data_IF_708931857373
#
_entry.id   IF_708931857373
#
_cell.length_a   1.000
_cell.length_b   1.000
_cell.length_c   1.000
_cell.angle_alpha   90.00
_cell.angle_beta   90.00
_cell.angle_gamma   90.00
#
_symmetry.space_group_name_H-M   'P 1'
#
loop_
_entity.id
_entity.type
_entity.pdbx_description
1 polymer ?
#
# COMPACT_ATOMS: atom_id res chain seq x y z
N UNK A 1 -17.42 9.71 -8.21
CA UNK A 1 -16.18 9.12 -7.80
C UNK A 1 -16.27 8.03 -8.62
N UNK A 2 -15.25 8.11 -9.13
CA UNK A 2 -14.95 7.06 -10.12
C UNK A 2 -15.08 5.78 -9.73
N UNK A 3 -15.93 4.39 -10.70
CA UNK A 3 -15.95 3.00 -9.75
C UNK A 3 -15.25 2.49 -9.55
N UNK A 4 -13.99 2.82 -10.38
CA UNK A 4 -12.51 2.32 -10.13
C UNK A 4 -11.68 2.42 -8.78
N UNK A 5 -12.36 4.17 -8.12
CA UNK A 5 -11.60 4.59 -6.73
C UNK A 5 -12.53 4.04 -5.91
N UNK A 6 -14.06 3.88 -6.09
CA UNK A 6 -14.79 3.29 -5.08
C UNK A 6 -14.42 1.52 -5.09
N UNK A 7 -14.42 0.64 -5.97
CA UNK A 7 -13.87 -0.49 -5.92
C UNK A 7 -12.98 -0.76 -5.04
N UNK A 8 -11.12 -0.16 -4.98
CA UNK A 8 -10.71 0.35 -4.83
C UNK A 8 -10.62 0.79 -3.17
N UNK A 9 -11.37 1.92 -3.01
CA UNK A 9 -11.86 2.18 -1.28
C UNK A 9 -12.47 1.22 -0.36
N UNK A 10 -13.38 0.35 -1.33
CA UNK A 10 -13.86 -1.00 -0.25
C UNK A 10 -13.03 -1.89 -0.12
N UNK A 11 -12.16 -2.56 -1.12
CA UNK A 11 -10.91 -3.37 -1.06
C UNK A 11 -10.20 -2.83 0.43
N UNK A 12 -9.69 -1.81 0.05
CA UNK A 12 -9.03 -1.35 1.42
C UNK A 12 -9.64 -0.94 2.74
N UNK A 13 -10.54 -0.81 2.91
CA UNK A 13 -11.48 -1.22 4.03
C UNK A 13 -11.50 -2.71 4.47
N UNK A 14 -11.82 -3.32 3.84
CA UNK A 14 -11.98 -5.03 4.01
C UNK A 14 -10.68 -5.57 4.47
N UNK A 15 -9.31 -5.15 3.98
CA UNK A 15 -7.70 -5.56 4.34
C UNK A 15 -7.54 -4.98 5.08
N UNK A 16 -7.69 -3.71 5.61
CA UNK A 16 -6.60 -2.55 6.41
C UNK A 16 -7.62 -2.15 7.24
N UNK A 17 -8.43 -1.11 7.17
CA UNK A 17 -9.45 -0.68 8.18
C UNK A 17 -9.71 -1.30 9.49
N UNK A 18 -9.01 -1.16 10.60
CA UNK A 18 -9.10 -1.50 12.03
C UNK A 18 -8.48 -2.78 11.81
N UNK A 19 -7.38 -3.36 11.23
CA UNK A 19 -6.64 -4.34 11.07
C UNK A 19 -5.69 -4.12 11.86
N UNK A 20 -5.22 -5.11 12.51
CA UNK A 20 -3.76 -5.00 13.47
C UNK A 20 -2.83 -5.81 12.47
N UNK A 21 -2.12 -4.94 11.66
CA UNK A 21 -0.47 -5.57 11.29
C UNK A 21 0.59 -5.94 12.10
N UNK A 22 0.57 -7.43 11.92
CA UNK A 22 2.00 -7.51 12.52
C UNK A 22 3.23 -7.50 11.80
N UNK A 23 3.69 -8.09 10.51
CA UNK A 23 4.60 -8.06 9.98
C UNK A 23 4.15 -7.76 8.24
N UNK A 24 5.22 -7.06 8.17
CA UNK A 24 5.88 -6.58 6.30
C UNK A 24 6.33 -8.09 5.93
N UNK A 25 5.91 -8.85 4.64
CA UNK A 25 6.61 -9.57 4.29
C UNK A 25 7.02 -9.38 2.66
N UNK A 26 8.52 -9.48 2.90
CA UNK A 26 9.26 -9.43 1.19
C UNK A 26 9.08 -10.42 0.90
N UNK A 27 9.64 -10.50 -0.60
CA UNK A 27 9.81 -12.13 -1.42
C UNK A 27 11.16 -11.38 -1.92
N UNK A 28 12.07 -12.63 -1.37
CA UNK A 28 13.02 -12.09 -2.37
C UNK A 28 13.49 -13.86 -3.24
N UNK A 29 13.78 -13.25 -4.58
CA UNK A 29 14.36 -14.83 -5.27
C UNK A 29 15.57 -15.52 -4.66
N UNK A 30 15.16 -16.67 -4.28
CA UNK A 30 16.13 -17.25 -3.69
C UNK A 30 17.39 -17.14 -4.24
N UNK A 31 17.81 -17.73 -6.05
CA UNK A 31 19.14 -17.68 -6.70
C UNK A 31 19.99 -16.81 -6.33
N UNK A 32 19.62 -15.48 -5.99
CA UNK A 32 20.25 -14.21 -5.99
C UNK A 32 20.02 -12.97 -4.72
N UNK A 33 19.11 -13.63 -4.15
CA UNK A 33 18.65 -13.21 -2.86
C UNK A 33 18.11 -11.68 -3.09
N UNK A 34 17.81 -11.28 -4.20
CA UNK A 34 17.22 -9.77 -4.70
C UNK A 34 15.60 -10.08 -4.24
N UNK A 35 15.48 -8.83 -3.44
CA UNK A 35 13.97 -8.51 -2.99
C UNK A 35 13.28 -8.52 -4.27
N UNK A 36 11.74 -8.71 -4.30
CA UNK A 36 11.17 -8.57 -5.05
C UNK A 36 10.55 -7.03 -5.23
N UNK A 37 10.22 -5.87 -5.64
CA UNK A 37 10.05 -4.84 -5.73
C UNK A 37 8.28 -4.48 -6.27
N UNK A 38 8.10 -5.17 -6.86
CA UNK A 38 6.56 -5.51 -7.21
C UNK A 38 5.58 -6.15 -6.72
N UNK A 39 6.13 -6.80 -5.44
CA UNK A 39 4.80 -7.71 -5.03
C UNK A 39 5.08 -7.27 -3.11
N UNK A 40 4.53 -7.27 -2.60
CA UNK A 40 4.06 -7.15 -0.70
C UNK A 40 3.13 -7.49 -0.27
N UNK A 41 3.74 -8.39 0.65
CA UNK A 41 2.20 -9.17 1.58
C UNK A 41 2.30 -8.48 3.48
N UNK A 42 1.43 -8.52 3.21
CA UNK A 42 1.50 -8.27 5.31
C UNK A 42 0.35 -9.11 6.08
N UNK A 43 1.24 -9.60 7.03
CA UNK A 43 0.60 -10.57 8.12
C UNK A 43 -0.27 -9.74 9.17
N UNK A 44 -1.34 -10.39 9.75
CA UNK A 44 -2.31 -9.73 10.09
C UNK A 44 -2.55 -10.57 12.06
N UNK A 45 -3.09 -10.14 12.40
CA UNK A 45 -3.29 -10.67 13.99
C UNK A 45 -3.56 -12.18 13.96
N UNK A 46 -4.26 -12.38 13.02
CA UNK A 46 -4.84 -13.91 13.14
C UNK A 46 -4.28 -14.92 12.27
N UNK A 47 -2.61 -14.49 11.55
CA UNK A 47 -2.05 -15.62 10.37
C UNK A 47 -2.64 -14.99 9.07
N UNK A 48 -4.07 -14.08 9.32
CA UNK A 48 -4.46 -14.27 7.60
C UNK A 48 -3.64 -12.96 7.19
N UNK A 49 -3.59 -13.39 5.72
CA UNK A 49 -1.96 -12.56 4.87
C UNK A 49 -3.02 -11.73 3.85
N UNK A 50 -2.19 -10.15 3.54
CA UNK A 50 -2.79 -9.39 2.17
C UNK A 50 -1.64 -9.46 1.65
N UNK A 51 -1.34 -9.86 -0.19
CA UNK A 51 -0.77 -9.78 -0.67
C UNK A 51 -1.35 -8.30 -1.38
N UNK A 52 -0.11 -7.68 -2.01
CA UNK A 52 -0.28 -6.46 -2.67
C UNK A 52 0.88 -7.22 -3.98
N UNK A 53 0.43 -6.73 -5.41
CA UNK A 53 0.99 -6.66 -6.26
C UNK A 53 1.07 -5.70 -7.63
N UNK A 54 1.82 -5.45 -8.34
CA UNK A 54 2.16 -3.97 -9.41
C UNK A 54 2.71 -4.97 -10.50
N UNK A 55 1.80 -4.49 -11.90
CA UNK A 55 2.48 -4.97 -13.17
C UNK A 55 1.73 -3.79 -14.06
N UNK A 56 2.49 -2.63 -14.02
CA UNK A 56 2.08 -1.34 -15.02
C UNK A 56 1.11 -0.76 -14.64
N UNK A 57 -0.21 -1.25 -13.77
CA UNK A 57 -1.27 -0.66 -13.61
C UNK A 57 -2.06 -0.85 -12.27
N UNK A 58 -2.81 -0.26 -11.87
CA UNK A 58 -3.54 -0.14 -10.25
C UNK A 58 -3.37 -1.47 -9.44
N UNK A 59 -2.72 -1.64 -8.49
CA UNK A 59 -2.70 -2.92 -7.80
C UNK A 59 -3.57 -3.98 -7.61
N UNK A 60 -3.19 -5.17 -7.94
CA UNK A 60 -3.73 -6.24 -7.27
C UNK A 60 -3.79 -7.01 -5.91
N UNK A 61 -4.69 -6.68 -5.13
CA UNK A 61 -4.95 -7.50 -3.73
C UNK A 61 -5.15 -8.90 -3.70
N UNK A 62 -3.84 -9.89 -2.49
CA UNK A 62 -4.96 -11.15 -2.61
C UNK A 62 -4.98 -11.56 -0.88
N UNK A 63 -5.75 -12.38 -0.77
CA UNK A 63 -6.01 -12.75 0.66
C UNK A 63 -5.47 -13.58 1.07
N UNK A 64 -5.02 -14.31 0.70
CA UNK A 64 -3.85 -15.65 0.12
C UNK A 64 -2.09 -15.32 0.52
N UNK A 65 -1.62 -16.19 1.07
CA UNK A 65 0.02 -16.35 1.31
C UNK A 65 0.27 -16.77 -0.53
N UNK A 66 1.57 -16.08 -1.02
CA UNK A 66 1.97 -16.97 -1.93
C UNK A 66 2.44 -18.37 -2.00
N UNK A 67 2.04 -19.38 -0.72
CA UNK A 67 2.42 -20.86 -0.87
C UNK A 67 1.16 -21.47 -0.57
N UNK A 68 -0.14 -20.24 -0.48
CA UNK A 68 -1.53 -21.20 -0.46
C UNK A 68 -1.67 -21.17 -2.05
N UNK A 69 -1.70 -19.82 -2.39
CA UNK A 69 -1.87 -19.81 -4.17
C UNK A 69 -1.23 -18.98 -4.47
N UNK A 70 -0.47 -18.88 -5.84
CA UNK A 70 -0.08 -18.05 -6.39
C UNK A 70 -0.78 -17.53 -7.23
N UNK A 71 -1.80 -16.39 -6.32
CA UNK A 71 -3.01 -15.41 -7.14
C UNK A 71 -2.44 -14.56 -8.20
N UNK A 72 -1.20 -14.10 -7.60
CA UNK A 72 -0.22 -13.37 -8.94
C UNK A 72 0.69 -14.08 -9.41
N UNK A 73 0.60 -15.21 -9.98
CA UNK A 73 1.26 -16.32 -10.98
C UNK A 73 2.89 -15.92 -11.04
N UNK A 74 3.31 -15.42 -10.02
CA UNK A 74 4.99 -15.50 -9.06
C UNK A 74 5.58 -16.84 -9.99
N UNK A 75 5.35 -17.76 -9.77
CA UNK A 75 6.03 -18.57 -9.96
C UNK A 75 6.11 -19.16 -11.45
N UNK A 76 5.39 -18.50 -12.06
CA UNK A 76 5.92 -18.82 -14.02
C UNK A 76 7.45 -17.93 -13.73
N UNK A 77 7.83 -16.70 -12.97
CA UNK A 77 8.81 -16.24 -13.41
C UNK A 77 9.93 -16.35 -12.35
N UNK A 78 9.61 -17.02 -11.39
CA UNK A 78 10.65 -17.38 -10.22
C UNK A 78 10.54 -18.74 -9.72
N UNK A 79 11.32 -19.28 -9.94
CA UNK A 79 11.88 -20.96 -9.73
C UNK A 79 11.70 -21.26 -8.15
N UNK A 80 11.84 -20.24 -7.26
CA UNK A 80 12.01 -20.78 -5.73
C UNK A 80 11.94 -18.71 -5.11
N UNK A 81 10.97 -18.54 -4.14
CA UNK A 81 10.79 -17.39 -3.44
C UNK A 81 11.43 -17.49 -2.19
N UNK A 82 11.62 -16.83 -1.55
CA UNK A 82 12.11 -17.07 0.23
C UNK A 82 11.03 -15.62 0.85
N UNK A 83 10.61 -15.96 1.91
CA UNK A 83 10.12 -14.74 2.55
C UNK A 83 10.88 -14.01 3.65
N UNK A 84 10.91 -13.13 3.49
CA UNK A 84 11.62 -11.67 4.77
C UNK A 84 10.66 -11.52 5.35
N UNK A 85 10.67 -11.58 6.89
CA UNK A 85 9.30 -10.87 7.64
C UNK A 85 9.99 -10.16 8.48
N UNK A 86 9.44 -8.72 8.54
CA UNK A 86 9.73 -7.38 9.47
C UNK A 86 8.82 -6.94 10.17
N UNK A 87 9.13 -7.16 11.51
CA UNK A 87 7.75 -7.00 12.68
C UNK A 87 7.98 -5.41 12.81
N UNK A 88 6.69 -4.85 12.76
CA UNK A 88 5.98 -3.57 12.35
C UNK A 88 4.85 -3.55 13.74
N UNK A 89 4.32 -4.43 14.00
CA UNK A 89 3.08 -4.74 14.88
C UNK A 89 2.12 -2.73 15.20
N UNK A 90 1.04 -2.89 14.13
CA UNK A 90 0.17 -1.64 14.99
C UNK A 90 -1.33 -1.73 14.53
N UNK A 91 -2.19 -1.80 14.74
CA UNK A 91 -3.48 -1.01 14.19
C UNK A 91 -3.11 0.16 14.00
N UNK A 92 -4.03 -0.13 12.55
CA UNK A 92 -4.23 0.91 11.05
C UNK A 92 -5.73 1.35 11.48
N UNK A 93 -5.60 2.48 12.02
CA UNK A 93 -6.62 3.48 12.56
C UNK A 93 -6.71 4.96 11.65
N UNK A 94 -5.62 4.78 10.81
CA UNK A 94 -5.74 6.21 9.74
C UNK A 94 -5.34 5.71 8.38
N UNK A 95 -6.26 5.61 7.25
CA UNK A 95 -5.90 5.09 5.86
C UNK A 95 -5.42 6.66 4.69
N UNK A 96 -5.03 6.43 4.28
CA UNK A 96 -4.77 7.73 3.06
C UNK A 96 -4.65 6.77 1.98
N UNK A 97 -5.48 6.95 0.75
CA UNK A 97 -5.07 6.49 -0.46
C UNK A 97 -4.82 7.58 -1.26
N UNK A 98 -3.95 7.58 -2.60
CA UNK A 98 -3.38 8.84 -2.89
C UNK A 98 -3.72 8.39 -4.58
N UNK A 99 -4.36 9.13 -5.28
CA UNK A 99 -4.71 8.88 -7.18
C UNK A 99 -4.38 10.21 -7.48
N UNK A 100 -3.76 9.39 -8.86
CA UNK A 100 -3.59 10.44 -10.04
C UNK A 100 -4.70 10.88 -10.40
N UNK A 101 -5.33 11.90 -10.64
CA UNK A 101 -6.58 12.92 -11.22
C UNK A 101 -6.34 12.45 -12.98
N UNK A 102 -5.49 12.37 -13.36
CA UNK A 102 -5.43 12.35 -14.69
C UNK A 102 -5.66 10.86 -15.43
N UNK A 103 -5.02 9.88 -14.71
CA UNK A 103 -4.80 8.55 -15.06
C UNK A 103 -6.11 7.76 -14.66
N UNK A 104 -6.72 8.06 -13.34
CA UNK A 104 -7.14 7.28 -12.00
C UNK A 104 -6.24 6.43 -11.74
N UNK A 105 -4.97 6.38 -11.42
CA UNK A 105 -3.98 5.48 -10.78
C UNK A 105 -4.16 5.62 -9.24
N UNK A 106 -3.70 4.61 -8.73
CA UNK A 106 -3.00 4.72 -7.24
C UNK A 106 -1.82 4.72 -7.67
N UNK A 107 -1.21 6.12 -6.30
CA UNK A 107 0.03 6.10 -6.50
C UNK A 107 0.62 6.27 -4.95
N UNK A 108 -0.36 6.04 -4.16
CA UNK A 108 0.08 5.38 -3.35
C UNK A 108 -0.93 5.03 -2.10
N UNK A 109 -0.59 4.30 -1.16
CA UNK A 109 -1.46 3.86 0.06
C UNK A 109 -0.40 5.00 1.58
N UNK A 110 -1.10 4.85 2.72
CA UNK A 110 -0.95 5.43 3.94
C UNK A 110 -1.79 5.06 4.53
N UNK A 111 -0.80 3.86 5.86
CA UNK A 111 -1.60 3.47 6.72
C UNK A 111 -0.52 3.97 7.91
N UNK A 112 -1.38 3.89 9.32
CA UNK A 112 -0.94 4.67 10.21
C UNK A 112 -2.06 4.33 11.46
N UNK A 113 -1.11 4.24 12.65
CA UNK A 113 -2.16 4.20 13.83
C UNK A 113 -2.53 5.35 14.47
N UNK A 114 -3.58 5.68 15.40
CA UNK A 114 -4.32 6.33 16.02
C UNK A 114 -3.28 7.76 16.26
N UNK A 115 -2.76 7.83 17.07
CA UNK A 115 -1.41 8.74 17.00
C UNK A 115 -0.51 9.10 16.35
N UNK A 116 -0.62 8.64 15.05
CA UNK A 116 0.33 8.39 14.01
C UNK A 116 1.88 8.16 13.67
N UNK A 117 2.02 7.71 15.55
CA UNK A 117 3.82 6.89 15.90
C UNK A 117 4.08 6.12 15.12
N UNK A 118 3.20 5.02 14.31
CA UNK A 118 3.63 4.23 13.61
C UNK A 118 2.80 4.18 12.21
N UNK A 119 3.69 4.21 10.99
CA UNK A 119 2.53 4.72 9.68
C UNK A 119 3.65 3.40 8.81
N UNK A 120 3.09 3.50 7.92
CA UNK A 120 3.40 3.05 6.57
C UNK A 120 2.98 3.29 5.34
N UNK A 121 4.23 4.14 4.76
CA UNK A 121 3.81 4.28 2.86
C UNK A 121 4.26 3.40 2.32
N UNK A 122 3.40 3.06 1.43
CA UNK A 122 3.72 2.45 -0.08
C UNK A 122 3.17 3.08 -1.01
N UNK A 123 4.53 3.40 -2.21
CA UNK A 123 4.53 3.90 -3.24
C UNK A 123 4.35 2.99 -4.28
N UNK A 124 3.65 3.31 -5.44
CA UNK A 124 3.70 2.28 -6.73
C UNK A 124 4.05 3.00 -7.68
N UNK A 125 4.93 2.99 -8.44
CA UNK A 125 5.82 3.57 -9.46
C UNK A 125 5.62 2.50 -10.47
N UNK A 126 4.64 2.34 -11.58
CA UNK A 126 4.56 1.60 -12.87
C UNK A 126 4.91 -0.06 -12.30
N UNK A 127 5.77 -0.77 -12.16
CA UNK A 127 5.81 -2.21 -12.14
C UNK A 127 6.20 -2.12 -10.86
N UNK A 128 6.76 -1.10 -9.54
CA UNK A 128 7.69 -1.54 -8.52
C UNK A 128 6.67 -0.51 -7.39
N UNK A 129 7.22 -0.94 -6.18
CA UNK A 129 6.83 -0.83 -4.74
C UNK A 129 7.67 -0.20 -4.29
N UNK A 130 7.90 0.83 -3.46
CA UNK A 130 8.46 1.69 -2.36
C UNK A 130 7.84 1.56 -0.98
N UNK A 131 8.33 1.19 -0.31
CA UNK A 131 7.61 1.00 1.49
C UNK A 131 8.74 1.61 2.33
N UNK A 132 7.71 2.49 3.10
CA UNK A 132 8.58 3.33 4.07
C UNK A 132 7.96 2.98 5.22
N UNK A 133 8.55 3.23 6.61
CA UNK A 133 8.05 3.23 7.67
C UNK A 133 8.13 4.55 8.32
N UNK A 134 7.00 4.94 9.17
CA UNK A 134 7.28 5.99 10.18
C UNK A 134 7.25 7.73 9.73
N UNK A 135 7.06 7.71 8.42
CA UNK A 135 6.61 8.38 7.76
C UNK A 135 5.49 9.25 8.64
N UNK A 136 5.89 10.65 8.89
CA UNK A 136 4.75 11.35 8.83
C UNK A 136 3.73 11.79 7.55
N UNK A 137 2.80 11.63 7.22
CA UNK A 137 1.69 12.34 6.40
C UNK A 137 1.78 13.27 4.99
N UNK A 138 2.80 14.46 5.70
CA UNK A 138 3.55 15.09 5.11
C UNK A 138 4.66 14.71 4.26
N UNK A 139 5.34 13.45 5.11
CA UNK A 139 6.94 12.84 4.08
C UNK A 139 6.58 12.08 3.23
N UNK A 140 5.27 11.72 3.73
CA UNK A 140 4.58 10.54 2.59
C UNK A 140 3.73 11.04 1.25
N UNK A 141 3.34 12.54 1.60
CA UNK A 141 2.89 13.15 0.67
C UNK A 141 4.10 13.66 -0.50
N UNK A 142 5.39 14.20 0.33
CA UNK A 142 6.24 14.52 0.07
C UNK A 142 6.85 13.52 -1.27
N UNK A 143 7.54 12.87 -1.43
CA UNK A 143 8.25 11.11 -1.46
C UNK A 143 6.76 10.71 -2.44
N UNK A 144 5.83 10.97 -2.39
CA UNK A 144 4.89 10.76 -3.33
C UNK A 144 5.19 12.01 -4.35
N UNK A 145 4.96 13.16 -4.14
CA UNK A 145 5.00 14.09 -5.40
C UNK A 145 6.69 14.02 -5.54
N UNK A 146 7.45 13.99 -5.32
CA UNK A 146 9.03 13.89 -5.83
C UNK A 146 8.81 12.38 -7.01
N UNK A 147 8.92 11.76 -6.56
CA UNK A 147 8.76 10.28 -7.38
C UNK A 147 7.37 10.35 -8.26
N UNK A 148 6.70 11.09 -8.53
CA UNK A 148 6.02 11.42 -9.42
C UNK A 148 5.27 13.45 -9.57
N UNK A 149 6.78 14.23 -10.09
CA UNK A 149 6.65 15.36 -10.64
C UNK A 149 5.46 15.92 -11.52
N UNK A 150 4.78 16.91 -11.49
CA UNK A 150 3.79 17.05 -12.50
C UNK A 150 2.40 16.10 -12.41
N UNK A 151 2.56 15.54 -10.98
CA UNK A 151 1.23 15.05 -10.87
C UNK A 151 0.34 16.15 -10.17
N UNK A 152 -1.05 15.88 -10.34
CA UNK A 152 -2.43 16.44 -9.40
C UNK A 152 -2.91 14.73 -8.53
N UNK A 153 -2.68 15.08 -7.37
CA UNK A 153 -2.95 14.10 -6.52
C UNK A 153 -4.60 14.21 -5.89
N UNK A 154 -5.78 13.05 -6.14
CA UNK A 154 -6.60 13.48 -4.91
C UNK A 154 -6.19 12.43 -3.90
N UNK A 155 -6.49 12.90 -2.76
CA UNK A 155 -6.58 12.24 -1.81
C UNK A 155 -7.35 11.94 -0.94
N UNK A 156 -7.89 10.60 -0.95
CA UNK A 156 -8.76 10.52 0.27
C UNK A 156 -8.25 9.62 1.62
N UNK A 157 -9.01 10.13 2.51
CA UNK A 157 -8.80 9.49 4.02
C UNK A 157 -9.79 9.16 4.74
N UNK A 158 -9.68 8.05 5.14
CA UNK A 158 -10.40 7.30 6.35
C UNK A 158 -9.64 7.15 7.93
N UNK A 159 -10.71 7.60 8.85
CA UNK A 159 -9.92 7.34 9.99
C UNK A 159 -10.96 6.34 10.69
N UNK A 160 -10.44 5.22 11.57
CA UNK A 160 -11.51 3.85 11.76
C UNK A 160 -12.66 4.68 12.30
N UNK A 161 -13.70 4.02 12.09
CA UNK A 161 -15.34 4.31 12.49
C UNK A 161 -15.48 5.30 11.43
N UNK A 162 -14.96 6.24 11.05
CA UNK A 162 -15.45 7.31 9.85
C UNK A 162 -15.74 6.97 8.29
N UNK A 163 -16.56 7.14 7.37
CA UNK A 163 -16.85 7.56 6.38
C UNK A 163 -15.67 7.97 5.27
N UNK A 164 -15.07 7.30 4.28
CA UNK A 164 -14.08 7.95 3.05
C UNK A 164 -14.32 9.46 3.11
N UNK A 165 -13.67 10.57 3.33
CA UNK A 165 -13.52 11.96 2.74
C UNK A 165 -12.48 12.23 1.41
N UNK A 166 -12.82 12.84 0.75
CA UNK A 166 -11.92 13.46 -0.31
C UNK A 166 -10.69 14.70 0.45
N UNK A 167 -9.98 14.72 0.98
CA UNK A 167 -9.08 16.09 1.77
C UNK A 167 -8.65 16.49 0.90
N UNK A 168 -9.14 18.16 0.32
CA UNK A 168 -9.33 19.15 -0.50
C UNK A 168 -7.65 19.93 0.20
N UNK A 169 -6.79 19.41 -0.31
CA UNK A 169 -5.35 20.60 -0.12
C UNK A 169 -5.49 21.47 -0.72
N UNK A 170 -6.66 22.43 -0.36
CA UNK A 170 -6.62 23.67 -0.99
C UNK A 170 -4.81 24.93 -1.39
N UNK A 171 -4.39 25.40 -2.02
CA UNK A 171 -3.43 26.37 -2.35
C UNK A 171 -2.45 26.57 -1.15
N UNK A 172 -2.17 26.26 -0.66
CA UNK A 172 -1.66 26.50 0.73
C UNK A 172 -0.79 25.57 1.58
N UNK A 173 0.13 25.23 0.56
CA UNK A 173 1.20 24.75 1.10
C UNK A 173 2.56 24.62 0.16
N UNK A 174 2.86 25.85 -0.25
CA UNK A 174 3.80 26.36 -0.93
C UNK A 174 4.47 27.08 0.46
N UNK A 175 5.86 26.03 0.70
CA UNK A 175 7.03 26.55 1.09
C UNK A 175 8.22 25.39 1.27
#
# INVERSE_FOLDING_TARGET
MNNYILSFMKKIDYFFVGKELLNIIYLHDEEDNERLDHVLFFEKKNSEVVGLYIRGMNPLLSSRSVYELDDFNLFASYEKLVEVKEDIRFEIKCTRVYFNTQYNELFGLYLANADKSCSIVIAFLQDEMYVEQNCSEYEARQKLSERFPDTSLIIYEKNHEQEWKQIDLGDSYHV
#
